data_IF_287232182686
#
_entry.id   IF_287232182686
#
_cell.length_a   1.000
_cell.length_b   1.000
_cell.length_c   1.000
_cell.angle_alpha   90.00
_cell.angle_beta   90.00
_cell.angle_gamma   90.00
#
_symmetry.space_group_name_H-M   'P 1'
#
loop_
_entity.id
_entity.type
_entity.pdbx_description
1 polymer ?
#
# COMPACT_ATOMS: atom_id res chain seq x y z
N UNK A 1 33.81 10.89 -6.60
CA UNK A 1 33.52 10.23 -7.93
C UNK A 1 31.63 9.66 -7.90
N UNK A 2 30.89 10.79 -7.82
CA UNK A 2 29.38 10.29 -7.12
C UNK A 2 28.99 8.81 -8.20
N UNK A 3 28.89 7.77 -7.93
CA UNK A 3 28.75 6.67 -8.67
C UNK A 3 26.91 6.99 -8.95
N UNK A 4 26.50 6.88 -10.70
CA UNK A 4 25.16 7.01 -10.82
C UNK A 4 24.13 5.61 -10.06
N UNK A 5 23.31 6.31 -9.70
CA UNK A 5 22.15 5.77 -8.62
C UNK A 5 22.60 4.03 -8.85
N UNK A 6 22.20 3.90 -10.38
CA UNK A 6 22.61 2.85 -11.21
C UNK A 6 23.92 1.77 -11.47
N UNK A 7 24.55 2.82 -10.95
CA UNK A 7 25.77 2.08 -11.36
C UNK A 7 26.28 0.65 -10.04
N UNK A 8 25.84 0.82 -8.92
CA UNK A 8 25.41 -0.31 -8.23
C UNK A 8 24.65 -1.84 -8.94
N UNK A 9 23.99 -1.67 -9.84
CA UNK A 9 22.52 -2.83 -10.55
C UNK A 9 24.38 -3.83 -10.82
N UNK A 10 25.52 -3.51 -11.24
CA UNK A 10 26.63 -4.34 -12.23
C UNK A 10 26.64 -5.52 -10.49
N UNK A 11 26.49 -5.67 -9.69
CA UNK A 11 27.21 -6.09 -8.28
C UNK A 11 26.41 -7.07 -8.30
N UNK A 12 25.22 -7.13 -8.86
CA UNK A 12 24.35 -8.52 -8.79
C UNK A 12 24.72 -9.65 -10.00
N UNK A 13 26.12 -9.21 -10.66
CA UNK A 13 26.55 -10.27 -11.66
C UNK A 13 27.46 -10.64 -10.78
N UNK A 14 28.49 -10.27 -9.69
CA UNK A 14 28.96 -10.98 -8.83
C UNK A 14 27.69 -12.45 -8.28
N UNK A 15 26.97 -12.49 -8.29
CA UNK A 15 25.98 -13.79 -7.84
C UNK A 15 26.26 -14.85 -8.58
N UNK A 16 26.20 -16.01 -8.27
CA UNK A 16 26.26 -17.38 -8.73
C UNK A 16 25.78 -18.03 -9.54
N UNK A 17 23.89 -17.11 -9.46
CA UNK A 17 22.81 -17.68 -10.72
C UNK A 17 21.96 -16.99 -10.46
N UNK A 18 20.87 -17.01 -11.64
CA UNK A 18 19.80 -16.23 -11.70
C UNK A 18 18.72 -16.64 -10.43
N UNK A 19 18.68 -17.64 -9.96
CA UNK A 19 18.06 -17.92 -8.44
C UNK A 19 18.21 -16.80 -7.50
N UNK A 20 19.60 -16.74 -7.26
CA UNK A 20 20.42 -15.72 -6.34
C UNK A 20 19.35 -14.40 -6.53
N UNK A 21 19.82 -13.48 -7.51
CA UNK A 21 19.12 -12.48 -8.13
C UNK A 21 17.25 -12.93 -7.61
N UNK A 22 16.63 -13.27 -8.08
CA UNK A 22 15.28 -13.87 -7.69
C UNK A 22 15.06 -13.68 -6.36
N UNK A 23 15.80 -14.63 -5.47
CA UNK A 23 15.77 -14.28 -4.15
C UNK A 23 15.49 -13.13 -3.27
N UNK A 24 16.87 -12.26 -4.00
CA UNK A 24 16.87 -11.12 -3.81
C UNK A 24 15.31 -10.45 -3.46
N UNK A 25 15.03 -10.16 -5.05
CA UNK A 25 14.17 -9.20 -5.35
C UNK A 25 12.75 -9.89 -4.65
N UNK A 26 12.50 -10.98 -4.17
CA UNK A 26 11.30 -11.94 -3.55
C UNK A 26 11.61 -11.23 -2.21
N UNK A 27 12.69 -11.62 -1.54
CA UNK A 27 13.34 -10.84 -0.22
C UNK A 27 13.08 -9.54 -0.15
N UNK A 28 13.21 -8.57 -0.99
CA UNK A 28 13.05 -7.29 -1.15
C UNK A 28 11.03 -6.84 -1.52
N UNK A 29 10.75 -7.71 -1.86
CA UNK A 29 9.26 -7.79 -1.65
C UNK A 29 8.95 -8.23 -0.82
N UNK A 30 8.86 -8.81 -0.33
CA UNK A 30 8.28 -9.17 1.02
C UNK A 30 8.55 -8.77 2.47
N UNK A 31 9.59 -7.73 2.27
CA UNK A 31 10.28 -6.95 3.66
C UNK A 31 9.76 -5.20 3.05
N UNK A 32 8.97 -5.39 2.01
CA UNK A 32 8.88 -3.89 1.56
C UNK A 32 8.29 -2.82 2.76
N UNK A 33 7.38 -3.60 3.22
CA UNK A 33 6.56 -2.63 4.41
C UNK A 33 7.68 -3.01 5.57
N UNK A 34 8.47 -3.75 6.49
CA UNK A 34 9.15 -3.68 6.95
C UNK A 34 10.74 -3.40 7.55
N UNK A 35 11.32 -3.14 6.56
CA UNK A 35 12.60 -3.28 6.25
C UNK A 35 13.35 -4.73 5.95
N UNK A 36 14.53 -5.28 5.41
CA UNK A 36 15.05 -6.06 5.67
C UNK A 36 16.07 -6.43 7.00
N UNK A 37 15.81 -7.17 7.42
CA UNK A 37 16.78 -7.89 8.34
C UNK A 37 17.72 -7.96 8.33
N UNK A 38 18.22 -8.31 9.48
CA UNK A 38 19.76 -8.19 9.26
C UNK A 38 19.77 -9.83 9.00
N UNK A 39 19.38 -10.91 9.54
CA UNK A 39 19.60 -11.94 8.70
C UNK A 39 20.00 -12.26 7.04
N UNK A 40 18.78 -11.70 6.35
CA UNK A 40 17.75 -11.51 4.91
C UNK A 40 19.75 -10.66 4.42
N UNK A 41 20.07 -9.42 5.91
CA UNK A 41 21.24 -8.49 5.01
C UNK A 41 22.15 -9.38 4.77
N UNK A 42 22.35 -10.52 5.66
CA UNK A 42 23.84 -11.21 5.84
C UNK A 42 24.18 -12.14 4.48
N UNK A 43 22.51 -13.45 4.37
CA UNK A 43 22.67 -13.85 3.09
C UNK A 43 22.41 -13.37 1.83
N UNK A 44 21.88 -12.32 1.70
CA UNK A 44 22.35 -11.48 0.53
C UNK A 44 23.75 -10.84 0.20
N UNK A 45 24.90 -10.46 0.91
CA UNK A 45 25.84 -10.22 1.28
C UNK A 45 26.72 -11.42 0.74
N UNK A 46 26.40 -12.37 1.46
CA UNK A 46 27.07 -13.53 0.93
C UNK A 46 27.03 -14.05 0.07
N UNK A 47 25.74 -14.05 -0.78
CA UNK A 47 25.35 -14.60 -2.34
C UNK A 47 26.09 -13.18 -3.49
N UNK A 48 26.28 -12.00 -3.07
CA UNK A 48 27.16 -11.27 -3.89
C UNK A 48 28.59 -10.91 -3.31
N UNK A 49 29.23 -11.49 -2.78
CA UNK A 49 30.36 -11.47 -2.15
C UNK A 49 30.74 -9.99 -1.77
N UNK A 50 29.81 -9.44 -0.91
CA UNK A 50 30.43 -7.95 -0.69
C UNK A 50 30.86 -8.33 0.98
N UNK A 51 31.93 -7.79 0.97
CA UNK A 51 32.41 -7.03 2.07
C UNK A 51 31.95 -6.63 3.29
N UNK A 52 31.36 -5.37 2.76
CA UNK A 52 30.75 -4.15 3.45
C UNK A 52 29.23 -3.71 2.86
N UNK A 53 28.44 -3.83 4.20
CA UNK A 53 27.03 -2.36 3.97
C UNK A 53 26.99 -1.47 2.82
N UNK A 54 28.21 -0.87 2.56
CA UNK A 54 28.37 0.16 1.56
C UNK A 54 27.55 -0.08 0.77
N UNK A 55 28.09 -0.91 -0.09
CA UNK A 55 27.97 -1.07 -1.90
C UNK A 55 26.13 -2.16 -1.24
N UNK A 56 26.01 -2.18 -0.71
CA UNK A 56 24.11 -3.10 -0.32
C UNK A 56 23.41 -1.85 -0.67
N UNK A 57 23.29 -1.21 1.02
CA UNK A 57 22.26 -0.08 0.62
C UNK A 57 21.91 0.67 -1.27
N UNK A 58 23.19 0.89 -1.61
CA UNK A 58 22.60 1.71 -3.23
C UNK A 58 22.41 0.67 -3.97
N UNK A 59 22.72 -0.42 -4.03
CA UNK A 59 22.10 -1.45 -4.61
C UNK A 59 20.58 -1.88 -3.92
N UNK A 60 19.99 -1.99 -2.91
CA UNK A 60 19.14 -2.60 -2.26
C UNK A 60 17.96 -1.31 -3.10
N UNK A 61 18.33 0.12 -2.73
CA UNK A 61 17.75 1.25 -3.23
C UNK A 61 17.45 1.28 -4.69
N UNK A 62 18.29 0.64 -5.95
CA UNK A 62 18.14 0.49 -7.03
C UNK A 62 16.50 -0.51 -7.07
N UNK A 63 16.90 -1.79 -6.45
CA UNK A 63 16.04 -2.57 -7.11
C UNK A 63 14.84 -2.46 -5.94
N UNK A 64 15.08 -1.68 -5.19
CA UNK A 64 13.50 -1.01 -4.38
C UNK A 64 12.87 -0.08 -5.72
N UNK A 65 13.73 0.56 -6.35
CA UNK A 65 12.98 1.60 -7.36
C UNK A 65 12.39 0.71 -8.52
N UNK A 66 12.93 -0.18 -8.67
CA UNK A 66 12.52 -1.16 -9.97
C UNK A 66 11.35 -1.76 -9.77
N UNK A 67 11.20 -2.51 -8.67
CA UNK A 67 10.24 -3.02 -8.08
C UNK A 67 9.09 -2.03 -7.89
N UNK A 68 8.95 -0.92 -7.47
CA UNK A 68 8.20 0.08 -7.14
C UNK A 68 7.45 0.33 -8.48
N UNK A 69 8.38 1.10 -9.26
CA UNK A 69 8.27 1.31 -10.49
C UNK A 69 7.42 0.65 -11.96
N UNK A 70 8.04 -0.96 -11.41
CA UNK A 70 7.57 -2.32 -12.38
C UNK A 70 5.93 -2.87 -11.56
N UNK A 71 5.58 -2.49 -10.73
CA UNK A 71 4.28 -2.94 -9.74
C UNK A 71 3.40 -1.96 -9.70
N UNK A 72 3.75 -0.71 -9.41
CA UNK A 72 2.82 0.66 -9.25
C UNK A 72 2.56 1.50 -10.17
N UNK A 73 3.66 2.10 -11.48
CA UNK A 73 3.25 2.62 -12.64
C UNK A 73 2.45 1.93 -13.77
N UNK A 74 1.36 1.32 -13.27
CA UNK A 74 0.79 0.98 -14.56
C UNK A 74 1.67 0.05 -16.08
N UNK A 75 2.44 -0.28 -15.43
CA UNK A 75 3.62 -0.66 -16.82
C UNK A 75 3.08 -2.04 -17.23
N UNK A 76 2.85 -1.93 -19.01
CA UNK A 76 2.68 -3.56 -19.58
C UNK A 76 4.07 -4.22 -19.43
N UNK A 77 3.43 -5.69 -19.28
CA UNK A 77 4.21 -6.07 -19.37
C UNK A 77 5.90 -6.32 -20.39
N UNK A 78 5.56 -5.97 -22.01
CA UNK A 78 6.20 -5.95 -22.62
C UNK A 78 6.73 -4.25 -22.38
N UNK A 79 6.59 -3.45 -21.70
CA UNK A 79 7.34 -2.35 -21.21
C UNK A 79 8.43 -1.94 -20.29
N UNK A 80 8.75 -2.99 -19.88
CA UNK A 80 9.43 -3.33 -18.38
C UNK A 80 10.55 -2.51 -18.58
N UNK A 81 11.24 -3.01 -19.71
CA UNK A 81 12.58 -2.99 -20.40
C UNK A 81 12.94 -1.20 -20.37
N UNK A 82 11.70 -0.49 -20.60
CA UNK A 82 11.76 0.78 -20.49
C UNK A 82 11.66 1.53 -19.11
N UNK A 83 11.70 0.81 -17.93
CA UNK A 83 12.70 1.42 -16.88
C UNK A 83 13.83 1.58 -16.45
N UNK A 84 14.41 0.69 -17.84
CA UNK A 84 16.25 1.01 -16.93
C UNK A 84 16.77 1.88 -18.40
N UNK A 85 17.89 2.71 -17.41
CA UNK A 85 18.58 3.79 -18.42
C UNK A 85 19.63 3.57 -19.45
N UNK A 86 20.12 4.05 -20.06
CA UNK A 86 21.36 3.58 -20.69
C UNK A 86 22.46 2.96 -20.28
N UNK A 87 22.53 3.52 -19.27
CA UNK A 87 23.91 2.95 -18.73
C UNK A 87 24.14 1.67 -17.86
N UNK A 88 22.67 0.95 -17.57
CA UNK A 88 22.67 -0.15 -17.01
C UNK A 88 23.15 -1.41 -18.39
N UNK A 89 23.80 -2.25 -18.61
CA UNK A 89 24.36 -3.12 -18.69
C UNK A 89 23.02 -4.14 -19.65
N UNK A 90 23.16 -4.25 -20.86
CA UNK A 90 21.94 -5.10 -21.84
C UNK A 90 21.59 -6.71 -21.38
N UNK A 91 22.72 -6.91 -20.69
CA UNK A 91 22.92 -8.29 -20.25
C UNK A 91 21.44 -8.45 -18.65
N UNK A 92 21.95 -7.89 -17.80
CA UNK A 92 21.90 -7.19 -16.66
C UNK A 92 20.09 -6.73 -16.60
N UNK A 93 19.59 -5.97 -18.32
CA UNK A 93 18.58 -5.07 -18.06
C UNK A 93 17.62 -6.19 -18.88
N UNK A 94 17.93 -7.58 -19.46
CA UNK A 94 17.88 -8.14 -19.97
C UNK A 94 17.09 -9.59 -18.54
N UNK A 95 17.87 -9.99 -18.01
CA UNK A 95 17.94 -10.40 -16.44
C UNK A 95 16.83 -9.98 -15.88
N UNK A 96 16.79 -9.10 -15.39
CA UNK A 96 15.82 -7.78 -13.97
C UNK A 96 14.67 -7.71 -15.11
N UNK A 97 14.56 -7.65 -16.22
CA UNK A 97 13.50 -7.24 -16.79
C UNK A 97 12.64 -8.57 -17.33
N UNK A 98 12.97 -10.14 -17.23
CA UNK A 98 12.60 -11.75 -16.99
C UNK A 98 11.81 -11.33 -15.33
N UNK A 99 12.83 -11.78 -14.55
CA UNK A 99 12.10 -11.78 -13.16
C UNK A 99 11.12 -10.72 -13.12
N UNK A 100 11.38 -9.41 -13.53
CA UNK A 100 10.31 -8.47 -12.98
C UNK A 100 8.89 -8.63 -13.83
N UNK A 101 9.10 -9.32 -14.94
CA UNK A 101 7.95 -9.88 -15.51
C UNK A 101 7.05 -11.18 -15.25
N UNK A 102 8.35 -12.09 -14.35
CA UNK A 102 7.60 -12.93 -13.92
C UNK A 102 6.53 -12.61 -12.85
N UNK A 103 7.10 -12.08 -11.93
CA UNK A 103 6.69 -11.33 -10.36
C UNK A 103 5.73 -10.34 -10.33
N UNK A 104 5.30 -9.31 -11.42
CA UNK A 104 4.66 -8.43 -11.78
C UNK A 104 3.13 -8.90 -11.18
N UNK A 105 2.66 -9.98 -11.55
CA UNK A 105 1.40 -10.44 -11.35
C UNK A 105 1.11 -10.26 -9.67
N UNK A 106 2.03 -11.18 -9.60
CA UNK A 106 1.88 -11.56 -8.00
C UNK A 106 1.49 -10.91 -6.84
N UNK A 107 2.67 -9.70 -7.15
CA UNK A 107 3.38 -8.35 -6.60
C UNK A 107 1.82 -7.30 -6.40
N UNK A 108 1.42 -7.61 -7.73
CA UNK A 108 -0.16 -6.22 -7.95
C UNK A 108 -1.05 -7.36 -7.50
N UNK A 109 -1.39 -8.41 -7.26
CA UNK A 109 -2.05 -9.22 -6.60
C UNK A 109 -2.03 -8.80 -5.04
N UNK A 110 -0.70 -9.29 -4.37
CA UNK A 110 -0.36 -8.76 -3.01
C UNK A 110 -0.90 -7.28 -2.77
N UNK A 111 -0.53 -6.46 -3.38
CA UNK A 111 -1.16 -4.71 -3.38
C UNK A 111 -2.57 -4.69 -3.35
N UNK A 112 -3.44 -6.07 -4.14
CA UNK A 112 -4.92 -5.51 -3.80
C UNK A 112 -5.21 -5.84 -2.62
N UNK A 113 -4.45 -6.99 -2.11
CA UNK A 113 -5.08 -7.74 -1.06
C UNK A 113 -4.19 -6.65 0.24
N UNK A 114 -3.29 -6.13 -0.03
CA UNK A 114 -2.94 -4.91 0.50
C UNK A 114 -3.54 -3.87 1.42
N UNK A 115 -4.56 -3.51 0.16
CA UNK A 115 -5.46 -2.42 0.61
C UNK A 115 -6.19 -2.76 1.29
N UNK A 116 -6.13 -1.93 2.69
CA UNK A 116 -7.10 -2.43 3.82
C UNK A 116 -8.50 -1.87 3.32
N UNK A 117 -9.12 -2.53 2.57
CA UNK A 117 -10.49 -2.35 2.23
C UNK A 117 -11.84 -1.97 3.44
N UNK A 118 -11.79 -0.46 3.31
CA UNK A 118 -12.04 -0.01 4.45
C UNK A 118 -13.92 -0.25 3.91
N UNK A 119 -14.65 -1.34 5.25
CA UNK A 119 -16.13 -1.49 4.83
C UNK A 119 -16.83 -0.27 4.95
N UNK A 120 -17.63 -0.17 3.31
CA UNK A 120 -18.62 0.74 3.68
C UNK A 120 -19.95 0.13 3.80
N UNK A 121 -20.66 1.88 4.76
CA UNK A 121 -22.01 1.36 5.12
C UNK A 121 -22.86 1.70 3.60
N UNK A 122 -23.80 0.33 3.43
CA UNK A 122 -24.50 0.32 2.27
C UNK A 122 -25.63 1.21 2.53
N UNK A 123 -26.39 0.48 4.11
CA UNK A 123 -27.72 0.72 3.85
C UNK A 123 -27.84 0.74 6.01
N UNK A 124 -28.55 1.26 6.48
CA UNK A 124 -28.53 1.71 7.96
C UNK A 124 -30.53 1.32 8.41
N UNK A 125 -31.14 0.36 9.08
CA UNK A 125 -31.97 0.14 9.52
C UNK A 125 -32.35 0.59 11.28
N UNK A 126 -33.00 0.93 12.15
CA UNK A 126 -33.26 0.92 12.64
C UNK A 126 -34.74 0.70 13.70
N UNK A 127 -35.15 -0.20 14.65
CA UNK A 127 -36.20 0.03 15.70
C UNK A 127 -36.07 0.09 16.99
N UNK A 128 -37.27 1.15 17.55
CA UNK A 128 -37.11 0.91 19.20
C UNK A 128 -37.48 -0.34 19.70
N UNK A 129 -36.59 -1.19 20.72
CA UNK A 129 -37.13 -2.32 21.80
C UNK A 129 -37.73 -1.57 23.02
N UNK A 130 -38.34 -2.63 23.74
CA UNK A 130 -38.82 -2.39 25.22
C UNK A 130 -40.32 -0.98 24.71
N UNK A 131 -40.67 -0.70 24.05
CA UNK A 131 -41.89 -0.10 23.85
C UNK A 131 -43.03 -0.67 24.89
N UNK A 132 -42.81 -1.81 25.43
CA UNK A 132 -44.10 -1.97 25.88
C UNK A 132 -43.88 -2.75 26.82
N UNK A 133 -43.25 -2.17 27.88
CA UNK A 133 -42.31 -2.89 28.81
C UNK A 133 -42.67 -1.48 30.00
N UNK A 134 -43.44 -1.16 30.69
CA UNK A 134 -43.94 -0.42 31.89
C UNK A 134 -42.56 -0.29 32.79
N UNK A 135 -41.72 -0.69 32.84
CA UNK A 135 -40.78 0.04 33.57
C UNK A 135 -38.94 -0.19 32.34
N UNK A 136 -39.27 -0.06 31.46
CA UNK A 136 -37.81 -0.47 31.03
C UNK A 136 -37.45 0.72 30.28
N UNK A 137 -36.57 0.82 29.92
CA UNK A 137 -35.66 2.31 29.05
C UNK A 137 -35.80 1.93 27.98
N UNK A 138 -36.28 2.86 26.76
CA UNK A 138 -36.29 2.58 25.25
C UNK A 138 -35.15 2.61 24.87
N UNK A 139 -34.59 1.50 24.10
CA UNK A 139 -33.26 1.34 23.43
C UNK A 139 -33.54 1.49 21.65
N UNK A 140 -32.63 2.16 21.18
CA UNK A 140 -32.43 2.17 19.93
C UNK A 140 -31.89 0.68 19.15
N UNK A 141 -32.30 -0.04 18.46
CA UNK A 141 -31.65 -0.73 18.09
C UNK A 141 -31.20 -0.85 16.69
N UNK A 142 -30.00 -0.54 16.37
CA UNK A 142 -29.80 -0.14 14.85
C UNK A 142 -28.99 -1.41 14.18
N UNK A 143 -29.22 -1.39 13.49
CA UNK A 143 -28.70 -2.63 11.93
C UNK A 143 -27.72 -2.03 11.24
N UNK A 144 -26.94 -2.24 10.73
CA UNK A 144 -25.62 -1.95 9.59
C UNK A 144 -25.81 -2.74 9.05
N UNK A 145 -26.00 -2.50 7.37
CA UNK A 145 -25.10 -3.41 6.33
C UNK A 145 -24.04 -2.56 5.95
N UNK A 146 -22.53 -3.28 5.75
CA UNK A 146 -21.34 -2.96 5.51
C UNK A 146 -21.01 -4.04 3.93
N UNK A 147 -20.87 -3.26 3.27
CA UNK A 147 -20.09 -3.72 1.96
C UNK A 147 -18.46 -3.75 2.05
N UNK A 148 -17.81 -4.84 1.68
CA UNK A 148 -16.46 -4.80 1.42
C UNK A 148 -16.01 -4.76 0.08
N UNK A 149 -15.00 -4.11 -1.21
CA UNK A 149 -15.42 -3.72 -2.29
C UNK A 149 -14.15 -4.59 -2.66
N UNK A 150 -13.29 -5.37 -1.90
CA UNK A 150 -12.27 -6.20 -2.33
C UNK A 150 -13.09 -7.52 -2.83
N UNK A 151 -13.05 -7.58 -3.58
CA UNK A 151 -13.04 -8.40 -4.22
C UNK A 151 -14.27 -9.35 -4.93
N UNK A 152 -14.58 -10.01 -6.31
CA UNK A 152 -15.91 -10.60 -7.08
C UNK A 152 -16.38 -11.58 -5.93
N UNK A 153 -16.36 -11.84 -4.71
CA UNK A 153 -17.39 -11.94 -4.02
C UNK A 153 -17.94 -11.19 -2.67
N UNK A 154 -18.73 -10.40 -3.34
CA UNK A 154 -19.39 -9.00 -2.01
C UNK A 154 -19.89 -9.87 -0.95
N UNK A 155 -19.00 -9.83 -0.03
CA UNK A 155 -19.94 -10.46 1.33
C UNK A 155 -20.38 -9.33 1.89
N UNK A 156 -22.01 -9.25 2.38
CA UNK A 156 -22.20 -8.45 3.20
C UNK A 156 -22.31 -8.70 4.61
N UNK A 157 -21.52 -7.87 5.25
CA UNK A 157 -21.78 -7.88 6.92
C UNK A 157 -22.75 -7.02 7.43
N UNK A 158 -23.27 -7.89 8.44
CA UNK A 158 -24.02 -7.73 9.04
C UNK A 158 -24.09 -6.63 10.46
N UNK A 159 -24.21 -5.84 11.04
CA UNK A 159 -23.11 -5.40 12.57
C UNK A 159 -25.24 -5.21 13.15
N UNK A 160 -25.20 -5.37 14.16
CA UNK A 160 -26.23 -5.31 14.99
C UNK A 160 -25.71 -4.95 16.17
N UNK A 161 -26.77 -3.52 16.59
CA UNK A 161 -26.26 -2.81 18.06
C UNK A 161 -27.09 -2.46 19.12
N UNK A 162 -27.05 -2.10 20.17
CA UNK A 162 -28.23 -1.04 20.60
C UNK A 162 -27.67 -0.30 21.57
N UNK A 163 -28.44 0.87 21.51
CA UNK A 163 -27.80 2.27 22.25
C UNK A 163 -29.16 2.75 22.83
N UNK A 164 -28.57 3.30 24.21
CA UNK A 164 -29.44 4.08 24.79
C UNK A 164 -29.42 5.85 24.18
N UNK A 165 -30.49 6.23 24.97
CA UNK A 165 -30.69 7.84 24.60
C UNK A 165 -29.47 8.66 24.61
N UNK A 166 -28.27 8.26 25.81
CA UNK A 166 -27.51 9.19 26.06
C UNK A 166 -26.35 8.88 25.06
N UNK A 167 -26.44 7.48 24.84
CA UNK A 167 -24.94 6.80 24.15
C UNK A 167 -25.49 7.79 22.06
N UNK A 168 -26.85 7.87 22.45
CA UNK A 168 -27.55 8.12 20.95
C UNK A 168 -26.74 9.31 20.56
N UNK A 169 -27.17 10.20 21.81
CA UNK A 169 -27.12 11.80 21.40
C UNK A 169 -25.63 12.08 20.86
N UNK A 170 -24.70 11.06 22.00
CA UNK A 170 -23.28 11.71 21.92
C UNK A 170 -23.17 11.23 20.92
N UNK A 171 -22.86 9.83 20.20
CA UNK A 171 -23.04 9.89 18.71
C UNK A 171 -23.24 10.70 17.87
N UNK A 172 -24.36 11.14 17.34
CA UNK A 172 -25.10 12.05 16.86
C UNK A 172 -24.18 13.23 16.93
N UNK A 173 -23.61 14.27 18.08
CA UNK A 173 -22.78 15.07 17.98
C UNK A 173 -21.48 14.81 17.72
N UNK A 174 -20.78 13.67 18.07
CA UNK A 174 -19.57 13.13 17.35
C UNK A 174 -19.99 12.87 15.81
N UNK A 175 -20.95 12.49 15.45
CA UNK A 175 -21.25 12.71 13.81
C UNK A 175 -20.97 14.18 13.07
N UNK A 176 -21.76 15.10 13.95
CA UNK A 176 -21.78 16.42 13.37
C UNK A 176 -20.48 16.75 13.27
N UNK A 177 -19.64 16.89 14.32
CA UNK A 177 -18.53 17.24 14.27
C UNK A 177 -17.35 16.96 13.45
N UNK A 178 -17.55 15.48 12.86
CA UNK A 178 -17.30 14.83 11.90
C UNK A 178 -17.45 15.24 10.61
N UNK A 179 -18.79 15.90 10.35
CA UNK A 179 -19.13 16.57 8.80
C UNK A 179 -18.43 18.08 8.99
N UNK A 180 -18.48 18.64 9.90
CA UNK A 180 -18.10 20.07 9.88
C UNK A 180 -16.72 20.06 9.75
N UNK A 181 -15.55 18.80 10.11
CA UNK A 181 -14.37 18.61 10.02
C UNK A 181 -14.11 18.18 8.38
N UNK A 182 -14.92 17.59 7.71
CA UNK A 182 -15.06 17.10 6.55
C UNK A 182 -15.34 18.58 5.64
N UNK A 183 -16.19 19.22 5.59
CA UNK A 183 -16.43 20.30 5.23
C UNK A 183 -15.49 21.80 5.32
N UNK A 184 -15.31 21.94 6.71
CA UNK A 184 -14.17 22.93 6.15
C UNK A 184 -12.88 22.36 5.38
N UNK A 185 -12.60 20.70 5.13
CA UNK A 185 -10.80 20.93 4.85
C UNK A 185 -11.53 20.81 3.30
N UNK A 186 -12.42 21.12 2.81
CA UNK A 186 -12.95 21.60 1.23
C UNK A 186 -12.61 23.38 1.17
N UNK A 187 -12.94 24.06 2.17
CA UNK A 187 -12.35 25.54 1.75
C UNK A 187 -10.95 25.57 1.98
N UNK A 188 -10.10 24.68 2.89
CA UNK A 188 -8.42 24.96 2.82
C UNK A 188 -8.24 24.47 1.94
N UNK A 189 -8.27 23.58 1.31
CA UNK A 189 -7.98 22.86 -0.13
C UNK A 189 -8.12 24.04 -1.23
N UNK A 190 -8.87 24.89 -0.95
CA UNK A 190 -9.15 25.82 -2.77
C UNK A 190 -8.45 26.97 -2.24
N UNK A 191 -7.94 27.31 -1.09
CA UNK A 191 -6.81 28.58 -0.67
C UNK A 191 -5.26 28.41 -1.37
N UNK A 192 -4.99 27.09 -1.15
CA UNK A 192 -3.82 27.01 -1.88
C UNK A 192 -3.69 26.83 -3.42
N UNK A 193 -4.72 26.92 -4.26
CA UNK A 193 -4.75 26.71 -5.41
C UNK A 193 -5.03 28.61 -6.17
N UNK A 194 -5.17 29.67 -5.05
CA UNK A 194 -5.32 30.89 -5.87
C UNK A 194 -4.25 32.18 -5.20
N UNK A 195 -3.16 31.54 -4.67
CA UNK A 195 -1.82 32.29 -4.23
C UNK A 195 -0.16 32.36 -5.34
N UNK A 196 -0.77 31.50 -6.23
CA UNK A 196 0.02 32.04 -7.41
C UNK A 196 -0.30 32.55 -8.39
N UNK A 197 -0.50 33.60 -8.56
CA UNK A 197 -0.73 34.85 -9.16
C UNK A 197 -0.71 36.24 -9.17
N UNK A 198 0.29 36.69 -8.87
CA UNK A 198 0.42 38.38 -8.56
C UNK A 198 2.02 38.77 -7.81
N UNK A 199 2.89 38.58 -7.72
CA UNK A 199 3.82 40.11 -7.88
C UNK A 199 4.87 40.10 -9.32
N UNK A 200 4.66 41.44 -9.66
CA UNK A 200 5.78 41.79 -10.78
C UNK A 200 6.79 41.53 -10.75
#
# INVERSE_FOLDING_TARGET
>A
MERSLWGHLPLLMRSNSKESVEYILQALWRTRKTGLDAADRLVIREMLQLQDDSDLDPLLVCLRMLIRRCVYDNVGKDDIHKLFPNEVLPELQRLLTLLLQKFQREWREDLLKDQVTLPRLKAMTWNMANQDAESADPVAVINLKLQNDAQSQSGELDVKFQLAKDTLQTMLRSMYCIRDQLSNMDETSNRHSSQETNMV
#
